data_IF_897131738590
#
_entry.id   IF_897131738590
#
_cell.length_a   1.000
_cell.length_b   1.000
_cell.length_c   1.000
_cell.angle_alpha   90.00
_cell.angle_beta   90.00
_cell.angle_gamma   90.00
#
_symmetry.space_group_name_H-M   'P 1'
#
loop_
_entity.id
_entity.type
_entity.pdbx_description
1 polymer ?
#
# COMPACT_ATOMS: atom_id res chain seq x y z
N UNK A 1 -5.28 7.94 9.06
CA UNK A 1 -3.51 8.46 7.92
C UNK A 1 -3.07 7.31 7.83
N UNK A 2 -2.33 7.03 6.42
CA UNK A 2 -1.49 5.66 5.88
C UNK A 2 0.05 6.87 6.16
N UNK A 3 0.78 6.00 6.27
CA UNK A 3 2.30 6.48 6.50
C UNK A 3 3.02 5.21 5.46
N UNK A 4 4.15 5.77 5.86
CA UNK A 4 5.02 4.63 4.61
C UNK A 4 5.36 3.76 5.70
N UNK A 5 5.26 2.41 4.51
CA UNK A 5 5.75 0.96 5.51
C UNK A 5 4.69 0.42 6.16
N UNK A 6 3.35 1.39 5.90
CA UNK A 6 1.97 0.66 6.14
C UNK A 6 2.12 -0.55 5.54
N UNK A 7 0.98 -1.72 5.91
CA UNK A 7 0.61 -3.07 5.31
C UNK A 7 -1.06 -2.05 5.08
N UNK A 8 -1.04 -2.30 3.87
CA UNK A 8 -2.55 -2.15 3.31
C UNK A 8 -3.46 -3.21 2.25
N UNK A 9 -4.55 -2.80 2.13
CA UNK A 9 -5.51 -4.30 1.31
C UNK A 9 -5.55 -3.08 -0.02
N UNK A 10 -5.27 -3.49 -0.94
CA UNK A 10 -6.07 -3.06 -2.58
C UNK A 10 -6.35 -4.22 -3.03
N UNK A 11 -7.84 -3.97 -3.92
CA UNK A 11 -8.15 -5.07 -4.42
C UNK A 11 -8.05 -6.43 -3.83
N UNK A 12 -8.28 -6.36 -2.71
CA UNK A 12 -8.29 -7.96 -1.77
C UNK A 12 -6.83 -8.36 -1.25
N UNK A 13 -5.95 -7.87 -2.21
CA UNK A 13 -4.35 -8.65 -1.88
C UNK A 13 -3.86 -7.36 -0.88
N UNK A 14 -2.76 -7.64 -0.42
CA UNK A 14 -1.73 -7.09 0.61
C UNK A 14 -0.67 -6.69 -0.28
N UNK A 15 -0.70 -5.61 0.33
CA UNK A 15 0.36 -4.29 -0.21
C UNK A 15 1.02 -3.51 1.09
N UNK A 16 2.69 -2.86 0.37
CA UNK A 16 3.08 -2.26 1.31
C UNK A 16 3.01 -0.72 1.03
N UNK A 17 3.42 0.28 1.76
CA UNK A 17 3.20 1.41 0.91
C UNK A 17 5.02 1.79 0.53
N UNK A 18 5.18 2.31 -0.25
CA UNK A 18 6.54 2.83 -0.53
C UNK A 18 6.70 4.28 -0.24
N UNK A 19 5.74 5.00 -0.97
CA UNK A 19 5.70 6.57 -0.96
C UNK A 19 4.58 7.05 -0.87
N UNK A 20 4.08 8.57 -0.99
CA UNK A 20 3.07 9.18 -0.38
C UNK A 20 3.53 10.49 -0.82
N UNK A 21 2.74 10.88 -2.14
CA UNK A 21 2.95 11.91 -2.54
C UNK A 21 1.50 13.21 -2.01
N UNK A 22 1.79 14.28 -2.28
CA UNK A 22 1.31 15.30 -1.74
C UNK A 22 -0.54 15.64 -2.42
N UNK A 23 -0.50 14.83 -3.26
CA UNK A 23 -1.87 15.06 -4.09
C UNK A 23 -2.99 13.48 -3.58
N UNK A 24 -2.44 13.25 -2.59
CA UNK A 24 -3.44 11.70 -2.01
C UNK A 24 -2.92 10.73 -2.28
N UNK A 25 -2.04 10.38 -3.73
CA UNK A 25 -1.57 9.35 -4.10
C UNK A 25 -0.37 8.68 -3.40
N UNK A 26 -0.58 7.30 -3.86
CA UNK A 26 0.78 6.03 -2.92
C UNK A 26 1.23 5.20 -3.91
N UNK A 27 2.69 5.09 -4.19
CA UNK A 27 3.51 3.60 -4.60
C UNK A 27 2.95 2.77 -3.20
N UNK A 28 2.55 1.46 -4.01
CA UNK A 28 2.64 0.49 -2.92
C UNK A 28 3.13 -0.82 -4.27
N UNK A 29 3.97 -1.57 -2.68
CA UNK A 29 4.67 -2.51 -3.37
C UNK A 29 4.02 -4.49 -2.87
N UNK A 30 3.84 -5.16 -3.67
CA UNK A 30 3.87 -6.91 -2.99
C UNK A 30 4.66 -7.23 -1.99
N UNK A 31 4.03 -7.35 -0.89
CA UNK A 31 5.09 -7.32 0.24
C UNK A 31 6.04 -8.93 -0.18
N UNK A 32 5.49 -9.94 -0.90
CA UNK A 32 6.35 -10.85 -1.55
C UNK A 32 6.97 -11.65 -2.72
N UNK A 33 6.80 -9.97 -3.71
CA UNK A 33 7.49 -10.27 -4.99
C UNK A 33 8.92 -10.21 -5.10
N UNK A 34 9.44 -11.31 -5.76
CA UNK A 34 11.04 -11.30 -5.87
C UNK A 34 11.52 -9.90 -6.73
N UNK A 35 10.55 -8.95 -7.41
CA UNK A 35 11.03 -7.78 -8.91
C UNK A 35 9.68 -6.96 -7.65
N UNK A 36 10.85 -5.75 -7.87
CA UNK A 36 9.89 -4.53 -7.13
C UNK A 36 9.01 -4.32 -8.62
N UNK A 37 7.76 -4.69 -8.55
CA UNK A 37 6.53 -4.07 -9.10
C UNK A 37 5.63 -3.25 -8.16
N UNK A 38 5.50 -1.53 -8.84
CA UNK A 38 5.19 -0.55 -7.91
C UNK A 38 3.84 -0.51 -8.52
N UNK A 39 2.64 -0.18 -8.09
CA UNK A 39 1.47 0.33 -8.57
C UNK A 39 1.14 1.79 -7.62
N UNK A 40 0.51 2.47 -8.57
CA UNK A 40 0.09 3.94 -7.77
C UNK A 40 -1.19 4.17 -8.38
N UNK A 41 -1.71 4.48 -6.60
CA UNK A 41 -3.25 4.08 -6.10
C UNK A 41 -3.10 5.39 -5.27
N UNK A 42 -4.80 5.62 -5.38
CA UNK A 42 -5.42 7.04 -4.68
C UNK A 42 -5.91 6.19 -2.73
N UNK A 43 -5.29 7.23 -1.89
CA UNK A 43 -4.87 6.58 -0.67
C UNK A 43 -6.49 6.41 0.14
N UNK A 44 -7.66 6.74 -1.07
CA UNK A 44 -8.88 6.77 -0.79
C UNK A 44 -9.47 4.99 -1.22
N UNK A 45 -8.69 4.22 -1.95
CA UNK A 45 -8.95 3.02 -2.29
C UNK A 45 -8.16 2.16 -1.31
N UNK A 46 -7.58 2.47 -0.02
CA UNK A 46 -6.72 1.53 0.51
C UNK A 46 -7.44 1.25 1.74
N UNK A 47 -7.64 0.28 2.44
CA UNK A 47 -7.97 -0.22 3.94
C UNK A 47 -6.89 -0.79 4.17
N UNK A 48 -6.47 -0.44 5.80
CA UNK A 48 -5.88 -0.94 6.68
C UNK A 48 -5.84 -2.46 6.31
N UNK A 49 -4.72 -3.29 6.33
CA UNK A 49 -4.22 -4.73 6.93
C UNK A 49 -4.93 -4.89 8.26
N UNK A 50 -5.87 -5.80 8.36
CA UNK A 50 -5.95 -6.60 9.62
C UNK A 50 -4.86 -6.72 10.79
N UNK A 51 -2.89 -6.44 11.46
CA UNK A 51 -2.80 -7.19 12.31
C UNK A 51 -3.26 -8.19 12.98
N UNK A 52 -3.07 -9.28 12.42
CA UNK A 52 -3.91 -10.87 12.91
C UNK A 52 -3.37 -10.70 14.41
N UNK A 53 -3.44 -9.70 15.61
CA UNK A 53 -2.35 -10.31 17.15
C UNK A 53 -3.39 -11.87 17.44
#
# INVERSE_FOLDING_TARGET
MFKIGDNVLYEFKNYVILWIYENGNCELTERHSSVVNTILVHMDHLEKAKQKC
#
